data_IF_536376477748
#
_entry.id   IF_536376477748
#
_cell.length_a   1.000
_cell.length_b   1.000
_cell.length_c   1.000
_cell.angle_alpha   90.00
_cell.angle_beta   90.00
_cell.angle_gamma   90.00
#
_symmetry.space_group_name_H-M   'P 1'
#
loop_
_entity.id
_entity.type
_entity.pdbx_description
1 polymer ?
#
# COMPACT_ATOMS: atom_id res chain seq x y z
N UNK A 1 4.67 14.95 -7.01
CA UNK A 1 3.57 16.16 -7.09
C UNK A 1 4.03 17.16 -5.39
N UNK A 2 3.69 18.11 -5.06
CA UNK A 2 4.15 19.09 -4.92
C UNK A 2 3.62 18.82 -3.22
N UNK A 3 4.76 18.71 -2.12
CA UNK A 3 4.29 18.75 -0.79
C UNK A 3 4.02 19.79 -0.40
N UNK A 4 4.21 21.02 -0.84
CA UNK A 4 3.50 22.37 -0.82
C UNK A 4 2.13 22.57 -0.84
N UNK A 5 1.81 22.21 -1.61
CA UNK A 5 0.06 22.37 -2.00
C UNK A 5 -0.42 21.21 -1.06
N UNK A 6 0.38 20.02 -0.64
CA UNK A 6 -0.59 19.08 0.29
C UNK A 6 -0.86 19.89 1.66
N UNK A 7 0.57 20.56 2.38
CA UNK A 7 0.73 21.18 3.75
C UNK A 7 -0.31 22.59 3.61
N UNK A 8 -0.55 23.16 2.35
CA UNK A 8 -1.75 24.30 2.16
C UNK A 8 -3.16 23.93 2.23
N UNK A 9 -3.04 22.63 1.24
CA UNK A 9 -4.86 22.05 1.56
C UNK A 9 -5.28 21.46 3.00
N UNK A 10 -4.08 20.91 3.53
CA UNK A 10 -4.43 20.48 4.89
C UNK A 10 -4.45 21.70 5.72
N UNK A 11 -3.63 22.54 6.06
CA UNK A 11 -3.82 23.81 6.85
C UNK A 11 -5.18 24.73 6.39
N UNK A 12 -5.53 24.65 4.93
CA UNK A 12 -6.92 25.50 4.81
C UNK A 12 -7.75 25.11 5.12
N UNK A 13 -7.95 23.19 4.73
CA UNK A 13 -9.14 22.42 5.15
C UNK A 13 -9.64 22.40 6.99
N UNK A 14 -8.63 22.33 7.68
CA UNK A 14 -8.33 22.50 9.31
C UNK A 14 -8.24 23.90 9.67
N UNK A 15 -8.23 25.31 8.85
CA UNK A 15 -8.00 26.63 8.97
C UNK A 15 -10.43 26.34 9.43
N UNK A 16 -10.60 26.01 7.97
CA UNK A 16 -12.18 25.57 8.13
C UNK A 16 -12.81 24.46 9.01
N UNK A 17 -11.70 24.21 9.82
CA UNK A 17 -12.70 23.14 10.41
C UNK A 17 -12.79 24.00 12.12
N UNK A 18 -12.15 24.75 11.90
CA UNK A 18 -12.83 25.79 13.43
C UNK A 18 -13.89 26.68 13.14
N UNK A 19 -14.58 26.77 12.09
CA UNK A 19 -16.42 27.41 12.74
C UNK A 19 -17.25 26.82 12.65
N UNK A 20 -17.24 27.07 14.52
CA UNK A 20 -18.54 27.10 15.06
C UNK A 20 -18.52 26.81 16.53
N UNK A 21 -19.33 27.48 16.81
CA UNK A 21 -19.58 29.08 17.17
C UNK A 21 -18.97 29.64 18.05
N UNK A 22 -18.14 31.07 18.26
CA UNK A 22 -18.63 32.17 18.86
C UNK A 22 -19.37 33.24 18.43
N UNK A 23 -20.58 33.07 19.04
CA UNK A 23 -21.46 34.48 18.59
C UNK A 23 -20.76 35.34 19.81
N UNK A 24 -20.24 36.60 18.90
CA UNK A 24 -19.99 37.74 19.70
C UNK A 24 -19.76 38.73 18.79
N UNK A 25 -20.73 39.66 18.97
CA UNK A 25 -21.22 40.65 18.20
C UNK A 25 -19.77 41.83 18.07
N UNK A 26 -19.39 41.70 16.48
CA UNK A 26 -18.64 42.67 15.98
C UNK A 26 -17.28 42.66 15.26
N UNK A 27 -17.85 42.90 13.85
CA UNK A 27 -16.32 42.40 12.48
C UNK A 27 -15.83 43.31 13.22
N UNK A 28 -14.40 43.05 12.88
CA UNK A 28 -12.72 43.59 12.33
C UNK A 28 -12.03 42.39 11.46
N UNK A 29 -12.19 43.45 10.59
CA UNK A 29 -10.87 42.77 9.44
C UNK A 29 -9.84 42.68 9.85
N UNK A 30 -9.58 41.47 10.42
CA UNK A 30 -8.67 40.50 10.18
C UNK A 30 -8.53 39.50 10.77
N UNK A 31 -9.68 38.75 10.83
CA UNK A 31 -9.44 37.19 11.14
C UNK A 31 -8.53 35.75 11.14
N UNK A 32 -7.34 36.56 11.37
CA UNK A 32 -6.39 35.31 11.60
C UNK A 32 -6.50 34.43 12.40
N UNK A 33 -6.80 33.29 12.15
CA UNK A 33 -6.92 32.65 13.06
C UNK A 33 -5.48 31.24 13.04
N UNK A 34 -4.60 31.13 13.96
CA UNK A 34 -3.34 30.64 13.82
C UNK A 34 -3.54 29.34 13.94
N UNK A 35 -2.81 28.50 13.47
CA UNK A 35 -2.33 27.26 13.33
C UNK A 35 -2.15 26.74 14.50
N UNK A 36 -2.66 25.86 14.66
CA UNK A 36 -2.64 24.91 16.52
C UNK A 36 -1.90 23.74 16.66
N UNK A 37 -1.82 23.06 17.76
CA UNK A 37 -1.70 21.73 17.98
C UNK A 37 -2.71 20.87 17.81
N UNK A 38 -4.08 21.40 17.66
CA UNK A 38 -5.74 21.06 17.25
C UNK A 38 -5.52 20.41 15.66
N UNK A 39 -4.97 21.20 15.54
CA UNK A 39 -4.99 21.42 13.83
C UNK A 39 -4.29 20.38 13.26
N UNK A 40 -2.59 19.87 14.47
CA UNK A 40 -2.07 18.76 13.82
C UNK A 40 -3.07 17.72 14.09
N UNK A 41 -3.22 17.32 15.28
CA UNK A 41 -4.11 16.08 15.48
C UNK A 41 -5.18 15.96 14.73
N UNK A 42 -5.47 16.83 13.72
CA UNK A 42 -6.82 16.51 13.24
C UNK A 42 -6.10 16.03 11.51
N UNK A 43 -5.01 16.43 11.41
CA UNK A 43 -3.83 15.99 10.06
C UNK A 43 -3.65 14.76 10.38
N UNK A 44 -3.38 13.91 11.44
CA UNK A 44 -3.41 12.96 12.05
C UNK A 44 -4.25 11.49 11.34
N UNK A 45 -5.26 12.16 12.12
CA UNK A 45 -6.52 11.72 11.44
C UNK A 45 -7.15 11.42 10.39
N UNK A 46 -6.47 12.55 9.67
CA UNK A 46 -6.69 12.38 8.02
C UNK A 46 -5.72 11.66 7.14
N UNK A 47 -4.48 11.20 7.88
CA UNK A 47 -3.18 10.45 7.70
C UNK A 47 -3.56 9.12 7.85
N UNK A 48 -4.15 8.62 9.13
CA UNK A 48 -4.72 7.38 9.90
C UNK A 48 -5.98 7.33 8.58
N UNK A 49 -6.67 7.88 8.18
CA UNK A 49 -7.95 7.67 7.20
C UNK A 49 -7.50 7.53 5.79
N UNK A 50 -6.22 8.05 5.28
CA UNK A 50 -5.62 8.10 4.19
C UNK A 50 -5.00 6.75 3.58
N UNK A 51 -3.98 6.26 5.00
CA UNK A 51 -3.68 5.18 4.80
C UNK A 51 -4.17 3.71 5.11
N UNK A 52 -5.83 3.81 5.49
CA UNK A 52 -6.59 2.74 5.73
C UNK A 52 -7.34 2.21 4.14
N UNK A 53 -7.54 3.81 4.00
CA UNK A 53 -8.99 3.60 2.80
C UNK A 53 -7.72 4.11 0.99
N UNK A 54 -6.39 4.04 0.58
CA UNK A 54 -5.60 3.89 0.18
C UNK A 54 -6.01 4.94 -0.92
N UNK A 55 -6.99 6.39 -0.50
CA UNK A 55 -7.22 7.13 -1.64
C UNK A 55 -7.00 8.65 -0.93
N UNK A 56 -7.04 9.61 -1.95
CA UNK A 56 -7.15 11.07 -1.15
C UNK A 56 -8.43 11.64 -0.51
N UNK A 57 -8.24 11.89 0.46
CA UNK A 57 -9.70 12.28 1.41
C UNK A 57 -10.07 13.61 0.53
N UNK A 58 -11.77 13.43 0.30
CA UNK A 58 -12.52 14.86 -0.63
C UNK A 58 -12.01 14.89 -2.07
N UNK A 59 -11.40 13.90 -2.94
CA UNK A 59 -10.97 13.85 -4.04
C UNK A 59 -11.76 14.76 -4.75
N UNK A 60 -13.05 14.85 -5.26
CA UNK A 60 -14.08 14.82 -5.97
C UNK A 60 -14.53 16.53 -5.37
N UNK A 61 -14.05 17.15 -4.26
CA UNK A 61 -14.56 18.27 -3.72
C UNK A 61 -13.39 19.28 -4.20
N UNK A 62 -14.09 20.55 -4.30
CA UNK A 62 -13.30 22.01 -4.32
C UNK A 62 -12.80 22.24 -2.93
N UNK A 63 -11.93 23.11 -2.20
CA UNK A 63 -11.38 23.38 -1.20
C UNK A 63 -12.58 24.31 -0.85
N UNK A 64 -13.39 25.13 -1.16
CA UNK A 64 -14.78 26.09 -0.48
C UNK A 64 -15.63 25.08 0.04
N UNK A 65 -15.87 23.74 -0.75
CA UNK A 65 -17.04 22.73 -0.41
C UNK A 65 -16.07 21.56 0.61
N UNK A 66 -14.69 21.40 0.66
CA UNK A 66 -14.62 20.88 1.79
C UNK A 66 -14.35 21.56 3.29
N UNK A 67 -14.21 22.32 3.14
CA UNK A 67 -14.32 23.55 3.77
C UNK A 67 -15.39 23.74 5.11
N UNK A 68 -16.57 24.14 4.05
CA UNK A 68 -18.00 23.91 4.32
C UNK A 68 -18.53 22.29 4.59
N UNK A 69 -18.19 21.52 4.46
CA UNK A 69 -18.34 19.93 4.21
C UNK A 69 -17.75 19.81 6.13
N UNK A 70 -16.69 20.24 5.96
CA UNK A 70 -15.74 19.85 7.70
C UNK A 70 -16.45 20.57 8.74
N UNK A 71 -16.39 21.73 8.29
CA UNK A 71 -17.29 22.80 9.07
C UNK A 71 -19.01 22.85 9.18
N UNK A 72 -19.71 21.68 8.86
CA UNK A 72 -20.98 21.57 9.24
C UNK A 72 -20.66 20.01 9.97
N UNK A 73 -19.35 19.48 10.59
CA UNK A 73 -19.16 18.11 11.11
C UNK A 73 -19.49 16.80 10.30
N UNK A 74 -18.93 17.34 9.04
CA UNK A 74 -18.99 16.25 8.66
C UNK A 74 -17.76 15.60 8.02
N UNK A 75 -17.51 14.36 7.74
CA UNK A 75 -15.90 13.65 7.94
C UNK A 75 -16.11 12.51 6.38
N UNK A 76 -15.21 12.20 6.11
CA UNK A 76 -14.84 10.93 5.30
C UNK A 76 -15.26 9.82 5.98
N UNK A 77 -16.00 8.84 5.24
CA UNK A 77 -16.87 7.92 5.53
C UNK A 77 -15.85 6.73 5.85
N UNK A 78 -15.92 6.01 7.57
CA UNK A 78 -15.34 4.84 8.13
C UNK A 78 -15.56 3.68 7.28
N UNK A 79 -15.93 3.08 6.50
CA UNK A 79 -16.63 1.73 5.58
C UNK A 79 -15.39 0.78 5.36
N UNK A 80 -14.71 0.44 6.95
CA UNK A 80 -14.06 -0.78 7.10
C UNK A 80 -14.82 -1.91 6.69
N UNK A 81 -14.39 -3.14 6.13
CA UNK A 81 -15.19 -4.04 5.64
C UNK A 81 -14.43 -5.04 7.40
N UNK A 82 -16.36 -5.55 7.69
CA UNK A 82 -16.12 -6.31 8.92
C UNK A 82 -15.05 -7.85 8.91
N UNK A 83 -14.81 -7.60 10.51
CA UNK A 83 -13.52 -8.33 10.24
C UNK A 83 -13.98 -8.83 12.14
N UNK A 84 -13.40 -10.12 12.33
CA UNK A 84 -13.76 -10.87 13.90
C UNK A 84 -12.80 -10.09 14.44
N UNK A 85 -11.19 -9.98 14.26
CA UNK A 85 -10.47 -8.87 15.24
C UNK A 85 -11.01 -7.39 15.95
N UNK A 86 -11.68 -6.79 15.58
CA UNK A 86 -12.26 -5.67 15.73
C UNK A 86 -10.83 -4.56 15.63
N UNK A 87 -10.12 -4.51 15.37
CA UNK A 87 -9.34 -3.64 15.13
C UNK A 87 -9.56 -2.90 14.04
N UNK A 88 -10.04 -2.71 13.03
CA UNK A 88 -10.76 -1.97 12.42
C UNK A 88 -11.71 -0.91 12.75
N UNK A 89 -12.61 -1.23 13.79
CA UNK A 89 -13.71 -1.03 14.67
C UNK A 89 -12.62 0.53 15.93
N UNK A 90 -11.37 -0.32 16.66
CA UNK A 90 -10.98 0.65 17.60
C UNK A 90 -10.13 1.64 16.72
N UNK A 91 -9.54 1.20 15.32
CA UNK A 91 -8.75 2.00 14.37
C UNK A 91 -9.69 3.39 13.82
N UNK A 92 -10.84 2.45 14.16
CA UNK A 92 -11.69 3.71 13.26
C UNK A 92 -12.41 4.55 14.68
N UNK A 93 -12.36 3.98 15.91
CA UNK A 93 -12.35 5.26 16.88
C UNK A 93 -11.04 6.14 17.40
N UNK A 94 -9.70 5.59 17.44
CA UNK A 94 -8.52 7.07 16.88
C UNK A 94 -8.75 7.58 16.33
N UNK A 95 -9.60 7.23 14.51
CA UNK A 95 -9.83 8.10 13.90
C UNK A 95 -10.79 9.57 14.21
N UNK A 96 -11.87 8.40 14.34
CA UNK A 96 -13.27 9.89 15.35
C UNK A 96 -12.36 10.41 16.30
N UNK A 97 -11.69 10.12 17.19
CA UNK A 97 -11.10 11.05 18.36
C UNK A 97 -10.61 11.85 17.57
N UNK A 98 -9.30 11.79 16.66
CA UNK A 98 -9.09 12.63 16.10
C UNK A 98 -9.79 13.82 15.65
N UNK A 99 -10.93 13.62 14.50
CA UNK A 99 -11.30 14.38 13.81
C UNK A 99 -13.11 14.88 14.67
N UNK A 100 -12.81 15.26 16.01
CA UNK A 100 -13.67 15.55 16.86
C UNK A 100 -13.99 17.27 16.34
N UNK A 101 -15.65 17.18 15.96
CA UNK A 101 -16.15 18.55 15.72
C UNK A 101 -15.12 19.82 16.28
N UNK A 102 -15.30 19.25 17.83
CA UNK A 102 -14.38 20.51 18.82
C UNK A 102 -13.29 20.13 18.85
N UNK A 103 -12.59 20.94 18.81
CA UNK A 103 -11.16 20.78 18.65
C UNK A 103 -10.76 20.93 20.51
N UNK A 104 -11.17 21.16 21.13
CA UNK A 104 -10.58 21.16 23.04
C UNK A 104 -11.44 19.46 23.66
N UNK A 105 -11.76 18.56 22.79
CA UNK A 105 -12.36 17.31 23.03
C UNK A 105 -11.41 16.21 22.09
N UNK A 106 -10.56 17.25 21.26
CA UNK A 106 -9.23 16.07 20.36
C UNK A 106 -8.69 15.37 21.74
N UNK A 107 -7.89 14.01 21.66
CA UNK A 107 -6.78 14.13 22.70
C UNK A 107 -6.14 14.18 22.19
N UNK A 108 -4.49 14.64 23.19
CA UNK A 108 -3.42 14.78 22.90
C UNK A 108 -2.60 13.53 22.00
N UNK A 109 -1.59 13.88 20.87
CA UNK A 109 -0.63 12.83 20.28
C UNK A 109 -0.58 11.17 21.02
N UNK A 110 0.03 11.98 22.26
CA UNK A 110 0.65 11.23 23.16
C UNK A 110 -0.12 10.01 23.16
N UNK A 111 -1.90 10.39 23.92
CA UNK A 111 -2.94 9.07 23.59
C UNK A 111 -3.36 8.59 22.70
N UNK A 112 -3.41 9.15 21.30
CA UNK A 112 -3.72 8.27 20.13
C UNK A 112 -2.58 7.18 19.63
N UNK A 113 -1.46 7.58 19.94
CA UNK A 113 -0.07 7.11 19.66
C UNK A 113 -0.11 5.77 20.84
N UNK A 114 -0.46 6.03 21.85
CA UNK A 114 -0.82 4.89 22.94
C UNK A 114 -1.74 4.16 22.67
N UNK A 115 -2.77 4.08 22.02
CA UNK A 115 -4.16 3.47 21.40
C UNK A 115 -3.65 3.33 20.49
N UNK A 116 -3.03 3.15 19.20
CA UNK A 116 -2.63 2.56 18.20
C UNK A 116 -1.00 1.62 18.43
N UNK A 117 -0.48 1.84 19.96
CA UNK A 117 0.69 0.73 20.44
C UNK A 117 -0.48 -0.18 20.95
N UNK A 118 -1.42 -0.22 21.74
CA UNK A 118 -2.11 -0.82 22.61
C UNK A 118 -3.23 -1.82 21.59
N UNK A 119 -3.39 -1.27 20.32
CA UNK A 119 -4.12 -2.22 19.16
C UNK A 119 -3.23 -3.23 18.19
N UNK A 120 -2.03 -2.42 18.04
CA UNK A 120 -0.90 -3.14 17.64
C UNK A 120 -0.32 -4.38 18.95
N UNK A 121 -0.14 -3.60 19.94
CA UNK A 121 0.52 -4.89 20.83
C UNK A 121 0.26 -6.64 20.90
N UNK A 122 -0.93 -6.73 20.96
CA UNK A 122 -1.34 -8.11 20.63
C UNK A 122 -1.05 -8.73 19.44
N UNK A 123 -1.07 -8.10 18.20
CA UNK A 123 -0.35 -8.56 16.91
C UNK A 123 1.02 -8.75 16.63
N UNK A 124 1.97 -8.22 17.60
CA UNK A 124 3.29 -8.09 17.34
C UNK A 124 4.12 -9.26 18.62
N UNK A 125 5.05 -10.05 18.21
CA UNK A 125 5.43 -11.48 18.68
C UNK A 125 6.90 -10.99 19.25
N UNK A 126 7.11 -11.00 20.89
CA UNK A 126 8.33 -10.84 21.44
C UNK A 126 9.45 -11.79 20.72
N UNK A 127 9.20 -12.83 19.74
CA UNK A 127 10.34 -13.89 19.57
C UNK A 127 10.60 -13.68 18.36
N UNK A 128 9.90 -12.13 17.37
CA UNK A 128 10.72 -11.76 16.46
C UNK A 128 11.51 -10.53 16.13
N UNK A 129 12.67 -10.66 15.65
CA UNK A 129 13.49 -9.91 15.84
C UNK A 129 12.95 -8.15 14.95
N UNK A 130 11.97 -8.66 14.51
CA UNK A 130 11.33 -7.67 13.31
C UNK A 130 9.77 -7.56 13.17
N UNK A 131 8.69 -8.47 13.85
CA UNK A 131 7.72 -8.87 13.45
C UNK A 131 6.18 -9.45 13.57
N UNK A 132 5.40 -8.40 13.16
CA UNK A 132 3.72 -9.52 13.48
C UNK A 132 4.31 -10.98 13.71
N UNK A 133 3.27 -11.86 15.05
CA UNK A 133 3.11 -12.54 15.03
C UNK A 133 2.24 -13.44 13.76
N UNK A 134 3.36 -14.75 13.16
CA UNK A 134 3.11 -15.41 12.29
C UNK A 134 1.60 -16.15 11.92
N UNK A 135 1.02 -16.94 12.79
CA UNK A 135 -0.28 -17.20 13.10
C UNK A 135 -1.37 -15.96 12.75
N UNK A 136 -1.29 -15.17 13.61
CA UNK A 136 -2.18 -13.75 13.34
C UNK A 136 -1.93 -13.29 11.99
N UNK A 137 -1.15 -13.08 11.89
CA UNK A 137 -0.93 -12.62 10.20
C UNK A 137 -0.89 -13.75 8.95
N UNK A 138 -1.18 -14.66 9.33
CA UNK A 138 -1.51 -16.00 8.54
C UNK A 138 -3.55 -15.78 8.49
N UNK A 139 -4.01 -15.28 9.87
CA UNK A 139 -5.77 -14.91 9.95
C UNK A 139 -5.55 -13.90 9.42
N UNK A 140 -5.58 -12.81 9.14
CA UNK A 140 -5.51 -11.81 8.77
C UNK A 140 -5.44 -11.87 7.16
N UNK A 141 -4.80 -12.51 6.79
CA UNK A 141 -4.77 -12.54 5.35
C UNK A 141 -5.40 -13.39 4.85
N UNK A 142 -5.93 -14.90 5.66
CA UNK A 142 -7.42 -15.70 5.41
C UNK A 142 -8.55 -14.58 5.31
N UNK A 143 -8.62 -13.93 6.18
CA UNK A 143 -10.06 -13.08 6.31
C UNK A 143 -10.11 -11.99 5.38
N UNK A 144 -8.81 -11.32 4.88
CA UNK A 144 -8.42 -10.32 3.76
C UNK A 144 -8.82 -10.93 2.70
N UNK A 145 -8.52 -11.91 2.61
CA UNK A 145 -8.42 -12.65 1.51
C UNK A 145 -10.26 -13.27 0.95
N UNK A 146 -10.86 -13.89 1.92
CA UNK A 146 -12.46 -13.83 2.33
C UNK A 146 -13.07 -13.24 1.24
N UNK A 147 -12.52 -11.39 1.59
CA UNK A 147 -13.20 -10.28 1.22
C UNK A 147 -12.44 -10.07 -0.42
N UNK A 148 -11.85 -10.96 -0.60
CA UNK A 148 -11.21 -11.17 -2.45
C UNK A 148 -10.03 -9.93 -2.16
N UNK A 149 -9.33 -9.32 -1.28
CA UNK A 149 -8.61 -8.23 -1.20
C UNK A 149 -7.36 -9.46 -2.32
N UNK A 150 -6.88 -8.77 -3.16
CA UNK A 150 -5.27 -9.08 -4.01
C UNK A 150 -4.52 -9.26 -3.43
N UNK A 151 -3.51 -8.35 -2.73
CA UNK A 151 -2.81 -8.78 -1.70
C UNK A 151 -2.64 -9.42 -0.45
N UNK A 152 -4.45 -9.44 0.06
CA UNK A 152 -3.61 -10.88 1.37
C UNK A 152 -3.84 -12.06 0.34
N UNK A 153 -4.73 -12.28 -0.78
CA UNK A 153 -4.38 -13.28 -1.64
C UNK A 153 -2.89 -13.94 -1.88
N UNK A 154 -2.02 -13.15 -2.44
CA UNK A 154 -0.84 -13.51 -3.10
C UNK A 154 0.04 -13.56 -1.59
N UNK A 155 -0.01 -13.12 0.07
CA UNK A 155 0.61 -13.22 1.40
C UNK A 155 -0.24 -14.53 1.52
N UNK A 156 -0.97 -15.02 1.31
CA UNK A 156 -1.86 -16.12 1.82
C UNK A 156 -1.18 -17.33 1.00
N UNK A 157 -1.16 -17.47 -0.44
CA UNK A 157 -0.23 -17.94 -1.69
C UNK A 157 1.20 -18.43 -0.57
N UNK A 158 1.89 -17.22 -0.52
CA UNK A 158 2.94 -17.22 0.05
C UNK A 158 3.10 -18.34 1.31
N UNK A 159 2.39 -18.10 2.73
CA UNK A 159 2.26 -19.14 3.77
C UNK A 159 2.12 -20.47 2.94
N UNK A 160 1.26 -20.47 1.94
CA UNK A 160 1.13 -22.17 1.77
C UNK A 160 2.12 -22.46 0.97
N UNK A 161 2.73 -21.40 0.61
CA UNK A 161 4.05 -21.83 -0.65
C UNK A 161 5.02 -22.45 0.18
N UNK A 162 5.19 -21.51 1.32
CA UNK A 162 6.18 -21.64 2.16
C UNK A 162 6.30 -22.79 3.45
N UNK A 163 4.49 -23.51 3.61
CA UNK A 163 4.94 -24.39 5.13
C UNK A 163 4.77 -23.53 6.36
N UNK A 164 4.89 -22.22 6.73
CA UNK A 164 5.48 -21.47 7.88
C UNK A 164 4.43 -21.94 8.93
N UNK A 165 3.38 -22.06 8.79
CA UNK A 165 1.73 -22.19 10.33
C UNK A 165 1.32 -22.80 9.67
N UNK A 166 0.77 -23.50 8.34
CA UNK A 166 0.17 -24.36 7.65
C UNK A 166 1.03 -25.41 6.80
N UNK A 167 0.27 -26.79 6.97
CA UNK A 167 0.79 -27.19 5.51
C UNK A 167 1.52 -26.74 4.22
N UNK A 168 2.50 -27.02 3.85
CA UNK A 168 3.11 -26.85 2.42
C UNK A 168 1.88 -27.21 1.76
N UNK A 169 1.10 -26.16 0.79
CA UNK A 169 0.27 -27.11 -0.51
C UNK A 169 0.37 -25.89 -2.09
N UNK A 170 1.32 -26.68 -2.35
CA UNK A 170 1.67 -25.69 -4.09
C UNK A 170 0.30 -25.40 -4.55
N UNK A 171 -0.27 -26.58 -5.01
CA UNK A 171 -1.75 -26.07 -5.68
C UNK A 171 -2.12 -25.13 -5.35
N UNK A 172 -2.76 -24.87 -3.86
CA UNK A 172 -3.27 -23.55 -3.22
C UNK A 172 -2.47 -22.47 -3.04
N UNK A 173 -0.96 -22.49 -3.11
CA UNK A 173 -0.14 -21.55 -3.23
C UNK A 173 -0.41 -20.63 -4.66
N UNK A 174 -0.64 -21.44 -5.86
CA UNK A 174 -0.24 -20.87 -7.14
C UNK A 174 -1.74 -20.67 -7.61
N UNK A 175 -2.82 -21.15 -7.36
CA UNK A 175 -4.20 -20.75 -7.50
C UNK A 175 -4.42 -19.90 -6.80
N UNK A 176 -4.02 -19.28 -5.21
CA UNK A 176 -3.64 -17.59 -5.36
C UNK A 176 -3.11 -16.63 -5.57
N UNK A 177 -1.76 -17.25 -6.24
CA UNK A 177 -1.07 -16.69 -6.73
C UNK A 177 -1.71 -16.12 -8.55
N UNK A 178 -2.90 -17.00 -8.73
CA UNK A 178 -3.02 -16.87 -10.41
C UNK A 178 -4.28 -15.94 -9.88
N UNK A 179 -4.91 -16.07 -9.16
CA UNK A 179 -6.02 -14.98 -8.40
C UNK A 179 -5.62 -13.54 -8.50
N UNK A 180 -4.36 -13.13 -7.36
CA UNK A 180 -4.09 -11.99 -7.07
C UNK A 180 -3.04 -11.46 -8.47
N UNK A 181 -2.56 -12.39 -8.90
CA UNK A 181 -1.98 -11.74 -10.77
C UNK A 181 -2.94 -11.17 -11.46
N UNK A 182 -3.91 -11.78 -11.61
CA UNK A 182 -5.17 -11.62 -12.92
C UNK A 182 -5.78 -10.05 -12.25
N UNK A 183 -5.77 -9.60 -11.13
CA UNK A 183 -6.06 -8.40 -10.16
C UNK A 183 -5.03 -7.49 -10.37
N UNK A 184 -3.93 -7.32 -10.75
CA UNK A 184 -2.46 -6.98 -10.97
C UNK A 184 -1.17 -6.99 -10.03
N UNK A 185 -1.25 -7.95 -9.18
CA UNK A 185 -0.57 -7.95 -8.11
C UNK A 185 0.94 -8.07 -8.58
N UNK A 186 1.86 -7.06 -8.67
CA UNK A 186 2.92 -7.22 -9.47
C UNK A 186 4.19 -8.93 -8.67
N UNK A 187 3.87 -8.59 -7.63
CA UNK A 187 4.70 -9.93 -6.78
C UNK A 187 3.95 -11.13 -7.33
N UNK A 188 2.74 -11.23 -7.28
CA UNK A 188 1.82 -12.33 -7.64
C UNK A 188 2.23 -12.67 -9.17
N UNK A 189 2.40 -11.65 -10.02
CA UNK A 189 2.35 -12.15 -11.37
C UNK A 189 3.39 -12.53 -11.70
N UNK A 190 4.50 -12.08 -11.13
CA UNK A 190 6.15 -12.94 -10.94
C UNK A 190 6.06 -14.20 -10.22
N UNK A 191 5.37 -14.36 -9.12
CA UNK A 191 5.46 -15.53 -8.91
C UNK A 191 4.78 -16.55 -9.35
N UNK A 192 3.73 -16.68 -10.07
CA UNK A 192 3.06 -17.08 -10.72
C UNK A 192 3.76 -17.53 -12.25
N UNK A 193 4.40 -16.83 -12.92
CA UNK A 193 5.29 -16.94 -14.09
C UNK A 193 6.48 -18.02 -13.45
N UNK A 194 6.58 -17.64 -12.45
CA UNK A 194 7.95 -18.62 -11.72
C UNK A 194 7.20 -20.09 -11.64
N UNK A 195 6.02 -20.59 -11.09
CA UNK A 195 5.46 -21.64 -10.75
C UNK A 195 5.29 -22.11 -12.18
N UNK A 196 5.23 -21.84 -13.20
CA UNK A 196 4.69 -22.29 -14.43
C UNK A 196 6.24 -22.61 -15.02
N UNK A 197 7.32 -22.28 -14.57
CA UNK A 197 8.66 -22.73 -15.09
C UNK A 197 9.38 -23.69 -14.18
N UNK A 198 8.35 -24.09 -13.02
CA UNK A 198 9.40 -24.57 -12.28
C UNK A 198 9.13 -26.36 -13.16
N UNK A 199 10.22 -27.19 -12.86
CA UNK A 199 10.03 -28.00 -13.30
C UNK A 199 8.90 -29.77 -12.32
N UNK A 200 9.31 -29.34 -10.88
CA UNK A 200 9.00 -30.33 -10.09
C UNK A 200 7.48 -29.09 -9.33
N UNK A 201 7.07 -28.32 -9.88
CA UNK A 201 6.09 -27.71 -9.52
C UNK A 201 4.69 -28.11 -10.06
N UNK A 202 3.79 -28.07 -9.38
CA UNK A 202 2.74 -27.84 -9.37
C UNK A 202 1.68 -27.21 -10.95
N UNK A 203 2.09 -26.79 -11.75
CA UNK A 203 2.01 -26.24 -13.12
C UNK A 203 2.80 -26.47 -14.16
N UNK A 204 1.98 -27.41 -15.19
CA UNK A 204 2.81 -28.15 -16.39
C UNK A 204 3.21 -26.21 -16.88
N UNK A 205 4.81 -26.57 -17.29
CA UNK A 205 5.14 -25.94 -18.61
C UNK A 205 4.30 -24.65 -19.49
N UNK A 206 4.24 -23.80 -19.78
CA UNK A 206 4.23 -23.24 -20.62
C UNK A 206 4.39 -22.01 -20.85
N UNK A 207 5.55 -21.99 -22.11
CA UNK A 207 6.30 -20.45 -22.48
C UNK A 207 5.38 -19.11 -22.69
N UNK A 208 4.36 -19.18 -23.56
CA UNK A 208 3.67 -17.78 -24.12
C UNK A 208 3.03 -17.47 -22.39
N UNK A 209 2.49 -18.42 -21.43
CA UNK A 209 2.04 -17.62 -20.12
C UNK A 209 2.99 -17.52 -19.44
N UNK A 210 4.14 -17.99 -19.04
CA UNK A 210 5.25 -17.36 -18.40
C UNK A 210 5.48 -16.57 -18.91
N UNK A 211 6.04 -15.90 -20.12
CA UNK A 211 6.28 -14.69 -20.68
C UNK A 211 5.41 -13.52 -20.45
N UNK A 212 3.69 -14.10 -20.87
CA UNK A 212 2.53 -12.93 -20.32
C UNK A 212 2.90 -12.20 -19.07
N UNK A 213 2.91 -13.29 -17.96
CA UNK A 213 2.79 -12.79 -16.59
C UNK A 213 4.10 -12.16 -16.38
N UNK A 214 5.34 -12.86 -16.88
CA UNK A 214 6.78 -11.67 -16.48
C UNK A 214 6.71 -10.32 -16.85
N UNK A 215 6.09 -10.89 -18.09
CA UNK A 215 5.87 -8.91 -18.66
C UNK A 215 4.79 -8.32 -18.01
N UNK A 216 3.82 -8.76 -17.60
CA UNK A 216 2.80 -8.07 -16.70
C UNK A 216 3.48 -7.75 -15.72
N UNK A 217 4.23 -8.06 -15.04
CA UNK A 217 4.73 -7.95 -13.55
C UNK A 217 6.13 -6.80 -13.89
N UNK A 218 6.76 -7.06 -15.07
CA UNK A 218 7.55 -5.82 -15.50
C UNK A 218 6.95 -4.27 -15.58
N UNK A 219 5.93 -4.74 -16.18
CA UNK A 219 4.94 -3.42 -16.12
C UNK A 219 4.78 -2.70 -15.97
N UNK A 220 4.33 -3.56 -14.38
CA UNK A 220 3.22 -2.93 -13.35
C UNK A 220 4.43 -2.94 -12.03
N UNK A 221 5.63 -2.60 -12.61
CA UNK A 221 6.60 -2.00 -11.85
C UNK A 221 7.71 -3.04 -10.83
N UNK A 222 7.54 -4.28 -10.93
CA UNK A 222 8.22 -5.53 -10.11
C UNK A 222 9.54 -5.70 -10.99
N UNK A 223 10.91 -5.27 -10.10
CA UNK A 223 12.01 -4.89 -10.53
C UNK A 223 12.89 -6.42 -10.75
N UNK A 224 12.65 -7.50 -9.49
CA UNK A 224 12.41 -8.79 -10.35
C UNK A 224 12.38 -9.12 -11.67
N UNK A 225 10.74 -8.86 -11.80
CA UNK A 225 10.78 -8.97 -13.25
C UNK A 225 11.38 -8.23 -14.41
N UNK A 226 11.33 -6.96 -13.94
CA UNK A 226 12.41 -6.22 -14.98
C UNK A 226 13.84 -6.82 -15.45
N UNK A 227 14.06 -7.58 -14.99
CA UNK A 227 15.34 -7.96 -14.64
C UNK A 227 15.08 -9.30 -15.46
N UNK A 228 14.39 -10.35 -15.10
CA UNK A 228 14.01 -11.55 -16.16
C UNK A 228 13.84 -11.23 -17.38
N UNK A 229 13.12 -10.41 -17.75
CA UNK A 229 12.52 -10.04 -18.62
C UNK A 229 13.24 -9.38 -19.71
N UNK A 230 14.53 -8.38 -19.35
CA UNK A 230 15.39 -7.72 -20.15
C UNK A 230 16.26 -8.80 -20.62
N UNK A 231 16.95 -9.76 -19.59
CA UNK A 231 18.17 -10.83 -19.87
C UNK A 231 17.32 -12.01 -20.33
N UNK A 232 16.32 -12.20 -20.51
CA UNK A 232 15.62 -13.10 -21.92
C UNK A 232 15.55 -12.35 -22.96
N UNK A 233 15.32 -11.44 -23.41
CA UNK A 233 15.27 -10.99 -24.71
C UNK A 233 16.71 -10.59 -24.84
N UNK A 234 17.51 -9.83 -24.00
CA UNK A 234 18.41 -9.18 -24.41
C UNK A 234 19.63 -10.76 -24.85
N UNK A 235 19.17 -11.81 -24.19
CA UNK A 235 20.11 -13.07 -25.10
C UNK A 235 19.72 -13.78 -25.48
N UNK A 236 18.14 -13.66 -25.52
CA UNK A 236 17.35 -14.82 -26.44
C UNK A 236 17.47 -16.33 -25.86
N UNK A 237 16.57 -16.16 -24.11
CA UNK A 237 16.85 -17.03 -23.22
C UNK A 237 15.34 -18.51 -23.62
N UNK A 238 15.13 -19.42 -23.43
CA UNK A 238 14.18 -20.24 -23.67
C UNK A 238 13.23 -20.01 -25.04
N UNK A 239 14.26 -20.18 -25.61
CA UNK A 239 13.67 -19.96 -27.88
C UNK A 239 12.86 -18.78 -27.74
N UNK A 240 13.10 -17.48 -26.50
CA UNK A 240 12.52 -17.05 -27.42
C UNK A 240 13.74 -15.63 -27.89
N UNK A 241 13.49 -15.37 -29.77
CA UNK A 241 14.37 -14.76 -30.21
C UNK A 241 14.97 -13.12 -29.32
N UNK A 242 16.47 -12.92 -29.88
CA UNK A 242 16.88 -12.20 -29.14
C UNK A 242 16.54 -10.66 -29.62
N UNK A 243 16.06 -10.06 -28.80
CA UNK A 243 15.67 -8.67 -29.15
C UNK A 243 16.70 -7.40 -28.00
N UNK A 244 17.54 -6.98 -28.37
CA UNK A 244 18.68 -6.49 -27.69
C UNK A 244 18.13 -4.61 -26.90
N UNK A 245 17.63 -3.96 -28.26
CA UNK A 245 16.99 -2.75 -27.52
C UNK A 245 15.74 -3.03 -26.75
N UNK A 246 14.82 -3.71 -26.96
CA UNK A 246 13.26 -4.39 -25.81
C UNK A 246 14.76 -4.90 -24.62
N UNK A 247 15.35 -5.65 -24.27
CA UNK A 247 16.00 -6.34 -23.52
C UNK A 247 16.87 -5.06 -23.08
N UNK A 248 17.50 -4.13 -23.66
CA UNK A 248 18.54 -3.28 -22.70
C UNK A 248 17.53 -2.22 -21.74
N UNK A 249 16.24 -1.62 -22.63
CA UNK A 249 15.21 -0.99 -21.81
C UNK A 249 14.59 -1.30 -20.72
N UNK A 250 14.31 -2.64 -20.50
CA UNK A 250 13.72 -3.37 -19.08
C UNK A 250 15.37 -3.42 -17.99
N UNK A 251 16.40 -3.98 -18.33
CA UNK A 251 17.65 -4.01 -17.60
C UNK A 251 17.93 -2.78 -17.33
N UNK A 252 17.88 -1.32 -18.13
CA UNK A 252 17.93 -0.39 -17.93
C UNK A 252 16.53 0.46 -16.57
N UNK A 253 15.87 0.10 -16.90
CA UNK A 253 14.52 -0.10 -15.23
C UNK A 253 14.78 -0.55 -14.41
N UNK A 254 14.95 -2.30 -14.50
CA UNK A 254 15.42 -2.28 -13.25
C UNK A 254 16.86 -1.90 -12.39
N UNK A 255 17.78 -1.26 -13.14
CA UNK A 255 18.92 -0.99 -12.88
C UNK A 255 18.77 -0.09 -11.76
N UNK A 256 17.99 1.28 -12.66
CA UNK A 256 17.49 2.74 -12.05
C UNK A 256 16.73 2.38 -10.77
N UNK A 257 15.81 1.21 -11.02
CA UNK A 257 15.10 0.84 -9.70
C UNK A 257 15.94 -0.11 -8.57
N UNK A 258 17.09 0.21 -8.67
CA UNK A 258 18.07 -0.64 -7.51
C UNK A 258 18.46 -1.88 -7.76
N UNK A 259 17.86 -2.62 -8.84
CA UNK A 259 18.00 -3.87 -8.98
C UNK A 259 19.38 -4.37 -9.16
N UNK A 260 19.87 -5.40 -8.24
CA UNK A 260 21.38 -5.59 -8.03
C UNK A 260 22.02 -6.03 -9.42
N UNK A 261 21.51 -7.42 -9.75
CA UNK A 261 21.73 -8.38 -10.79
C UNK A 261 21.86 -7.02 -12.22
N UNK A 262 20.63 -6.35 -12.09
CA UNK A 262 20.64 -5.90 -13.14
C UNK A 262 21.72 -4.51 -13.96
N UNK A 263 21.90 -4.00 -12.76
CA UNK A 263 23.54 -2.89 -12.55
C UNK A 263 24.80 -3.73 -12.72
N UNK A 264 25.08 -4.80 -11.92
CA UNK A 264 25.93 -5.66 -11.97
C UNK A 264 26.02 -6.16 -13.48
N UNK A 265 25.13 -6.83 -14.59
CA UNK A 265 25.12 -6.95 -15.64
C UNK A 265 25.24 -5.58 -16.85
N UNK A 266 24.76 -4.35 -16.08
CA UNK A 266 25.16 -3.16 -17.44
C UNK A 266 26.40 -2.77 -16.91
N UNK A 267 27.17 -2.88 -15.73
CA UNK A 267 28.25 -2.50 -15.53
C UNK A 267 29.60 -3.52 -16.04
N UNK A 268 29.09 -4.59 -16.43
CA UNK A 268 30.03 -5.03 -16.90
C UNK A 268 29.84 -5.27 -18.76
N UNK A 269 28.87 -5.10 -19.22
CA UNK A 269 28.55 -4.54 -20.06
C UNK A 269 28.88 -3.04 -20.57
N UNK A 270 29.69 -2.25 -19.76
CA UNK A 270 30.14 -0.66 -19.73
C UNK A 270 28.37 0.09 -20.49
N UNK A 271 27.62 -0.01 -20.10
CA UNK A 271 26.99 0.28 -20.53
C UNK A 271 25.96 1.54 -19.41
N UNK A 272 25.81 2.77 -19.56
CA UNK A 272 25.36 3.54 -18.61
C UNK A 272 23.64 3.30 -18.52
N UNK A 273 23.42 3.68 -17.10
CA UNK A 273 21.90 3.65 -16.95
C UNK A 273 21.48 4.65 -15.98
N UNK A 274 22.38 5.36 -15.57
CA UNK A 274 22.35 6.22 -14.65
C UNK A 274 21.93 7.82 -15.97
N UNK A 275 20.54 8.58 -16.14
CA UNK A 275 20.36 9.53 -17.12
C UNK A 275 19.75 10.77 -15.69
#
# INVERSE_FOLDING_TARGET
MNSKKIQTEIAAAVSAAQQAPKKDEGKKDDDYVPYTIQCEIFSFGMLLWELAFQRFPYKDMEISEIQKHVLNGKREHLNFPLSSFGVEKEYGNIIKAAWHSDPSLRPELSYLFNDLENLSSPLISDRSPRGLNPKRTFECFEKHAEINNKVAKYWLGYYYWEGYVVDKNLDKAVELFKEAADKGVPDAQLRYAFALSDKNGPLKYNLEEFVKYLTMAADNGNTAAQFNLGDLYFNGKLGISKDEEKGLSYLKLAAIKGQPKARAMLDKLKINYLV
#
